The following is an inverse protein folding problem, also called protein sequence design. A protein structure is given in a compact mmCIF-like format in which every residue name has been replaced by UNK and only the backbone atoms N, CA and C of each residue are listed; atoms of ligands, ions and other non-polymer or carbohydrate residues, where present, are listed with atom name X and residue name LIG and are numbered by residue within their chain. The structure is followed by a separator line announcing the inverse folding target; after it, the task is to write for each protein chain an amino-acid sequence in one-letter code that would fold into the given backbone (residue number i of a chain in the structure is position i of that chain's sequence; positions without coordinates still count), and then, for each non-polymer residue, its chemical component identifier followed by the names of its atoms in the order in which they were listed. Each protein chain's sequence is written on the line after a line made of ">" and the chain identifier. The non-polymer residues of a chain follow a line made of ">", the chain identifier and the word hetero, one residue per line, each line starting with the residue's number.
data_IF_668289106704
#
_entry.id   IF_668289106704
#
_cell.length_a   1.000
_cell.length_b   1.000
_cell.length_c   1.000
_cell.angle_alpha   90.00
_cell.angle_beta   90.00
_cell.angle_gamma   90.00
#
_symmetry.space_group_name_H-M   'P 1'
#
loop_
_entity.id
_entity.type
_entity.pdbx_description
1 polymer ?
#
# COMPACT_ATOMS: atom_id res chain seq x y z
N UNK A 1 12.94 1.70 -7.10
CA UNK A 1 12.46 2.89 -7.00
C UNK A 1 14.14 4.11 -6.44
N UNK A 2 14.15 5.15 -6.76
CA UNK A 2 15.03 6.07 -6.60
C UNK A 2 15.14 6.62 -5.20
N UNK A 3 15.75 7.55 -4.34
CA UNK A 3 15.60 8.05 -3.28
C UNK A 3 14.72 9.20 -3.58
N UNK A 4 14.78 9.69 -5.03
CA UNK A 4 14.30 11.29 -5.31
C UNK A 4 12.73 11.07 -4.92
N UNK A 5 12.24 9.39 -5.80
CA UNK A 5 11.27 9.08 -6.26
C UNK A 5 10.39 8.67 -4.90
N UNK A 6 10.52 8.19 -4.06
CA UNK A 6 10.19 7.65 -2.55
C UNK A 6 10.34 9.19 -2.15
N UNK A 7 10.75 10.61 -2.17
CA UNK A 7 10.76 11.72 -1.13
C UNK A 7 10.23 12.59 -1.62
N UNK A 8 9.53 12.42 -2.89
CA UNK A 8 8.26 12.89 -3.60
C UNK A 8 7.13 12.73 -3.37
N UNK A 9 6.76 10.90 -3.54
CA UNK A 9 5.51 10.34 -2.87
C UNK A 9 5.52 10.31 -1.70
N UNK A 10 6.54 10.74 -0.55
CA UNK A 10 6.28 11.04 0.64
C UNK A 10 5.49 12.32 0.83
N UNK A 11 5.77 13.14 0.43
CA UNK A 11 5.86 14.74 0.05
C UNK A 11 4.04 14.37 -0.48
N UNK A 12 3.74 14.12 -1.37
CA UNK A 12 2.39 13.78 -1.98
C UNK A 12 1.36 12.84 -0.75
N UNK A 13 2.32 12.34 -0.42
CA UNK A 13 1.16 11.09 0.65
C UNK A 13 0.93 12.06 1.72
N UNK A 14 2.02 12.98 2.23
CA UNK A 14 1.91 14.07 3.62
C UNK A 14 0.55 14.66 3.76
N UNK A 15 0.17 15.26 2.31
CA UNK A 15 -0.48 16.40 1.79
C UNK A 15 -1.94 16.13 1.76
N UNK A 16 -2.42 14.28 1.94
CA UNK A 16 -3.69 13.18 1.73
C UNK A 16 -4.16 13.32 3.56
N UNK A 17 -5.49 13.98 3.44
CA UNK A 17 -6.07 13.94 5.14
C UNK A 17 -6.28 12.14 5.09
N UNK A 18 -5.73 11.33 4.56
CA UNK A 18 -5.69 10.12 4.52
C UNK A 18 -4.73 9.10 5.40
N UNK A 19 -3.81 10.19 5.57
CA UNK A 19 -2.68 9.82 5.87
C UNK A 19 -2.33 10.36 6.71
N UNK A 20 -2.15 11.89 7.11
CA UNK A 20 -2.14 12.76 8.19
C UNK A 20 -1.73 12.43 9.15
N UNK A 21 -2.13 11.61 9.92
CA UNK A 21 -1.39 10.15 11.46
C UNK A 21 -0.34 9.35 11.20
N UNK A 22 0.29 9.66 9.75
CA UNK A 22 0.89 8.49 9.55
C UNK A 22 2.55 9.35 9.34
N UNK A 23 3.36 8.54 10.37
CA UNK A 23 5.21 8.85 10.40
C UNK A 23 5.65 8.75 9.08
N UNK A 24 6.74 9.76 9.06
CA UNK A 24 7.52 9.77 7.61
C UNK A 24 8.10 8.32 7.14
N UNK A 25 8.75 8.03 8.22
CA UNK A 25 8.92 6.63 7.91
C UNK A 25 8.48 5.44 7.55
N UNK A 26 6.65 5.46 7.77
CA UNK A 26 6.02 4.82 7.60
C UNK A 26 5.57 4.60 6.17
N UNK A 27 5.14 6.14 5.79
CA UNK A 27 5.10 6.68 4.35
C UNK A 27 6.39 6.30 3.88
N UNK A 28 7.45 5.76 3.83
CA UNK A 28 8.39 5.84 2.86
C UNK A 28 8.11 4.18 2.73
N UNK A 29 8.07 3.61 4.24
CA UNK A 29 8.09 1.84 3.48
C UNK A 29 6.43 1.95 2.90
N UNK A 30 5.74 2.70 2.68
CA UNK A 30 4.51 2.28 1.98
C UNK A 30 4.69 2.69 0.94
N UNK A 31 5.43 4.02 -0.02
CA UNK A 31 5.56 4.10 -1.31
C UNK A 31 6.86 3.22 -1.70
N UNK A 32 7.94 2.56 -0.96
CA UNK A 32 8.53 1.48 -1.38
C UNK A 32 7.54 0.34 -1.72
N UNK A 33 6.99 0.27 -0.90
CA UNK A 33 6.18 -1.43 -0.59
C UNK A 33 5.47 -1.61 -2.32
N UNK A 34 4.17 -0.31 -2.15
CA UNK A 34 3.69 -0.03 -3.13
C UNK A 34 4.47 -0.31 -4.10
N UNK A 35 4.97 0.51 -5.20
CA UNK A 35 6.20 0.59 -6.04
C UNK A 35 6.47 -0.88 -6.05
N UNK A 36 7.09 -1.50 -5.33
CA UNK A 36 8.35 -2.83 -5.69
C UNK A 36 6.69 -3.96 -5.65
N UNK A 37 5.49 -3.58 -5.17
CA UNK A 37 4.09 -4.42 -5.57
C UNK A 37 3.92 -4.48 -6.61
N UNK A 38 4.04 -3.20 -7.50
CA UNK A 38 3.05 -2.62 -9.05
C UNK A 38 4.28 -3.36 -9.60
N UNK A 39 5.48 -3.90 -9.40
CA UNK A 39 6.16 -4.81 -10.83
C UNK A 39 5.46 -6.51 -10.43
N UNK A 40 4.76 -7.09 -9.53
CA UNK A 40 4.13 -8.50 -9.16
C UNK A 40 3.23 -8.47 -9.83
N UNK A 41 2.53 -9.76 -9.74
CA UNK A 41 1.30 -10.14 -10.23
C UNK A 41 0.48 -9.40 -9.32
N UNK A 42 0.69 -9.35 -8.05
CA UNK A 42 -0.58 -8.89 -6.61
C UNK A 42 -0.19 -7.77 -5.97
N UNK A 43 -0.39 -6.63 -7.14
CA UNK A 43 -0.14 -5.68 -7.01
C UNK A 43 -0.46 -4.60 -5.37
N UNK A 44 -1.37 -5.75 -4.90
CA UNK A 44 -1.62 -5.20 -3.60
C UNK A 44 -1.37 -5.84 -2.57
N UNK A 45 -0.45 -6.66 -2.97
CA UNK A 45 0.38 -7.80 -1.83
C UNK A 45 1.50 -7.47 -1.11
N UNK A 46 1.90 -7.69 -0.03
CA UNK A 46 3.49 -7.59 0.39
C UNK A 46 4.02 -8.68 1.29
N UNK A 47 4.60 -9.67 0.98
CA UNK A 47 5.28 -10.63 1.71
C UNK A 47 5.81 -9.84 3.28
N UNK A 48 5.71 -10.36 4.15
CA UNK A 48 6.69 -10.50 5.02
C UNK A 48 8.19 -10.59 4.66
N UNK A 49 9.12 -11.18 4.15
CA UNK A 49 9.63 -11.23 3.37
C UNK A 49 10.37 -10.21 2.17
N UNK A 50 9.44 -9.70 1.58
CA UNK A 50 9.59 -8.80 0.80
C UNK A 50 9.45 -6.92 1.46
N UNK A 51 8.73 -7.29 2.49
CA UNK A 51 8.51 -6.15 3.34
C UNK A 51 9.81 -6.15 4.16
N UNK A 52 10.56 -6.87 4.76
CA UNK A 52 11.73 -6.96 5.47
C UNK A 52 13.17 -6.74 4.56
N UNK A 53 12.95 -7.02 3.19
CA UNK A 53 13.75 -6.33 2.29
C UNK A 53 13.57 -5.29 1.82
N UNK A 54 12.25 -4.20 1.93
CA UNK A 54 12.06 -2.84 2.11
C UNK A 54 13.17 -1.67 3.27
N UNK A 55 12.79 -2.23 4.27
CA UNK A 55 13.60 -1.94 5.27
C UNK A 55 14.35 -2.27 6.62
N UNK A 56 15.20 -1.98 7.26
CA UNK A 56 15.22 -2.90 8.58
C UNK A 56 14.30 -3.50 9.38
N UNK A 57 13.97 -4.40 9.68
CA UNK A 57 13.09 -5.38 10.18
C UNK A 57 12.16 -4.30 11.29
N UNK A 58 12.96 -4.04 12.66
CA UNK A 58 12.70 -3.12 12.93
C UNK A 58 11.76 -1.80 12.84
N UNK A 59 12.29 -1.27 11.94
CA UNK A 59 11.18 -0.20 11.16
C UNK A 59 10.18 -0.59 10.42
N UNK A 60 10.31 -1.79 9.47
CA UNK A 60 9.59 -2.18 8.65
C UNK A 60 8.01 -2.58 9.23
N UNK A 61 8.67 -3.36 10.92
CA UNK A 61 7.40 -3.89 11.21
C UNK A 61 6.63 -2.45 12.44
N UNK A 62 7.32 -1.50 12.85
CA UNK A 62 6.37 -0.45 13.56
C UNK A 62 6.09 0.03 11.95
N UNK A 63 6.52 0.26 10.99
CA UNK A 63 5.65 0.95 10.16
C UNK A 63 4.91 0.73 9.56
N UNK A 64 4.32 -1.52 9.27
CA UNK A 64 3.06 -1.72 9.02
C UNK A 64 2.43 -1.77 10.57
N UNK A 65 2.66 -1.87 11.58
CA UNK A 65 1.56 -1.60 12.29
C UNK A 65 0.88 -0.24 12.33
N UNK A 66 1.89 1.28 12.33
CA UNK A 66 1.17 2.26 11.95
C UNK A 66 0.12 2.26 10.69
N UNK A 67 0.75 1.49 9.44
CA UNK A 67 -0.05 2.02 8.23
C UNK A 67 -1.37 0.94 8.45
N UNK A 68 -1.37 -0.06 9.30
CA UNK A 68 -2.77 -0.75 9.82
C UNK A 68 -3.28 -0.15 10.69
N UNK A 69 -2.80 0.16 11.88
CA UNK A 69 -3.88 1.07 12.52
C UNK A 69 -4.22 2.35 12.14
N UNK A 70 -3.72 2.72 10.77
CA UNK A 70 -4.50 3.83 9.93
C UNK A 70 -5.67 3.19 8.74
N UNK A 71 -5.70 1.96 8.54
CA UNK A 71 -6.57 1.53 8.06
C UNK A 71 -6.19 1.35 6.05
N UNK A 72 -4.55 1.83 6.07
CA UNK A 72 -3.91 1.85 4.93
C UNK A 72 -3.34 0.48 4.07
N UNK A 73 -3.10 -0.48 5.47
CA UNK A 73 -2.45 -1.60 4.96
C UNK A 73 -3.28 -2.79 6.09
N UNK A 74 -3.90 -4.22 5.87
CA UNK A 74 -4.13 -4.86 6.55
C UNK A 74 -3.19 -6.57 6.79
N UNK A 75 -3.12 -7.02 7.73
CA UNK A 75 -2.37 -7.98 7.62
C UNK A 75 -3.60 -9.29 7.01
N UNK A 76 -2.42 -10.52 6.42
CA UNK A 76 -3.11 -11.25 5.86
C UNK A 76 -1.92 -12.24 6.27
N UNK A 77 -2.00 -13.85 5.94
CA UNK A 77 -1.57 -14.72 5.70
C UNK A 77 0.19 -14.66 5.28
N UNK A 78 0.56 -14.95 5.79
CA UNK A 78 2.90 -14.50 5.25
C UNK A 78 2.76 -13.20 4.89
N UNK A 79 1.96 -12.19 4.80
CA UNK A 79 2.00 -10.99 4.89
C UNK A 79 1.12 -9.40 5.13
N UNK A 80 1.10 -8.82 4.34
CA UNK A 80 0.22 -7.61 4.67
C UNK A 80 -0.61 -7.36 2.71
N UNK A 81 -1.88 -6.79 3.26
CA UNK A 81 -2.64 -6.26 2.29
C UNK A 81 -2.86 -4.81 1.79
N UNK A 82 -2.28 -4.23 1.06
CA UNK A 82 -2.64 -2.64 0.62
C UNK A 82 -3.72 -2.38 0.57
N UNK A 83 -4.93 -1.49 1.37
CA UNK A 83 -5.76 -1.10 1.41
C UNK A 83 -5.60 0.20 0.79
N UNK A 84 -4.66 1.03 0.67
CA UNK A 84 -4.63 2.56 0.06
C UNK A 84 -5.00 2.33 -1.69
N UNK A 85 -5.84 1.72 -2.25
CA UNK A 85 -6.14 1.47 -3.08
C UNK A 85 -6.27 2.65 -4.13
N UNK A 86 -6.26 4.12 -4.18
CA UNK A 86 -6.36 5.25 -5.24
C UNK A 86 -4.59 5.32 -5.19
N UNK A 87 -4.02 5.37 -4.04
CA UNK A 87 -2.71 5.28 -3.94
C UNK A 87 -1.88 4.21 -4.95
N UNK A 88 -2.52 2.85 -4.74
CA UNK A 88 -1.60 2.09 -5.91
C UNK A 88 -2.32 2.19 -7.61
N UNK A 89 -3.40 2.40 -7.24
CA UNK A 89 -3.89 2.97 -8.93
C UNK A 89 -2.80 4.15 -9.52
N UNK A 90 -2.95 5.03 -8.64
CA UNK A 90 -1.94 6.22 -9.01
C UNK A 90 -0.87 5.71 -9.53
N UNK A 91 0.16 4.90 -8.50
CA UNK A 91 1.62 4.22 -9.05
C UNK A 91 1.60 3.55 -10.11
N UNK A 92 0.69 2.59 -10.51
CA UNK A 92 0.29 2.00 -11.41
C UNK A 92 0.07 2.37 -12.59
N UNK A 93 -0.75 3.46 -12.63
CA UNK A 93 -0.61 4.57 -13.91
C UNK A 93 0.36 5.47 -14.29
N UNK A 94 1.24 6.11 -13.39
CA UNK A 94 2.70 6.15 -13.82
C UNK A 94 3.48 5.96 -14.22
N UNK A 95 3.43 4.10 -13.84
CA UNK A 95 4.40 3.37 -14.45
C UNK A 95 3.56 2.76 -15.83
N UNK A 96 3.05 3.09 -16.18
CA UNK A 96 2.68 3.64 -17.59
C UNK A 96 1.25 1.85 -17.76
N UNK A 97 1.26 1.50 -16.91
CA UNK A 97 0.21 0.10 -16.57
C UNK A 97 -0.92 1.06 -17.56
N UNK A 98 -1.52 -0.18 -17.86
CA UNK A 98 -2.91 0.12 -18.44
C UNK A 98 -4.20 0.71 -17.89
N UNK A 99 -4.52 1.66 -18.28
CA UNK A 99 -5.78 2.42 -17.46
C UNK A 99 -6.97 1.89 -17.09
N UNK A 100 -7.29 0.51 -17.50
CA UNK A 100 -8.18 -0.16 -17.11
C UNK A 100 -7.74 -0.71 -15.57
N UNK A 101 -6.44 -0.31 -14.85
CA UNK A 101 -6.87 -0.96 -13.44
C UNK A 101 -7.75 0.51 -12.70
N UNK A 102 -7.20 1.45 -13.15
CA UNK A 102 -8.28 2.48 -12.56
C UNK A 102 -9.93 2.56 -11.73
N UNK A 103 -10.56 2.07 -13.18
CA UNK A 103 -11.86 1.64 -13.43
C UNK A 103 -12.31 0.22 -12.68
N UNK A 104 -11.42 -0.68 -12.68
CA UNK A 104 -11.24 -2.04 -11.81
C UNK A 104 -11.14 -1.77 -10.74
N UNK A 105 -10.24 -0.93 -10.19
CA UNK A 105 -9.90 -0.57 -8.73
C UNK A 105 -11.18 -0.03 -8.25
N UNK A 106 -11.80 0.82 -8.40
CA UNK A 106 -13.04 1.09 -7.75
C UNK A 106 -14.77 0.49 -7.75
N UNK A 107 -14.40 -0.35 -8.76
CA UNK A 107 -15.48 -1.21 -8.57
C UNK A 107 -14.67 -2.69 -7.75
N UNK A 108 -13.02 -2.86 -7.58
CA UNK A 108 -12.35 -4.07 -6.90
C UNK A 108 -12.65 -3.25 -5.36
N UNK A 109 -12.98 -1.75 -5.15
CA UNK A 109 -12.76 -1.40 -4.10
C UNK A 109 -14.60 -1.65 -3.70
N UNK A 110 -15.12 -1.87 -4.32
CA UNK A 110 -16.35 -1.84 -3.75
C UNK A 110 -16.91 -3.23 -3.58
N UNK A 111 -16.19 -4.40 -4.91
CA UNK A 111 -16.28 -5.82 -3.58
C UNK A 111 -15.17 -6.24 -2.95
N UNK A 112 -14.30 -5.73 -3.28
CA UNK A 112 -13.16 -5.80 -1.75
C UNK A 112 -13.97 -5.08 -0.21
N UNK A 113 -14.60 -4.11 -0.10
CA UNK A 113 -15.25 -3.72 0.77
C UNK A 113 -16.60 -5.20 0.64
N UNK A 114 -17.03 -5.22 0.51
CA UNK A 114 -18.30 -6.24 0.00
C UNK A 114 -17.68 -7.50 0.41
N UNK A 115 -16.82 -8.00 0.09
CA UNK A 115 -15.98 -9.28 0.10
C UNK A 115 -15.36 -9.45 1.62
N UNK A 116 -14.95 -8.40 2.53
CA UNK A 116 -14.18 -7.74 3.51
C UNK A 116 -15.08 -7.53 4.45
N UNK A 117 -16.70 -7.29 3.84
CA UNK A 117 -17.32 -6.88 5.52
C UNK A 117 -17.72 -8.42 6.26
N UNK A 118 -18.35 -7.90 7.53
CA UNK A 118 -18.23 -8.72 8.36
C UNK A 118 -19.07 -10.61 8.36
N UNK A 119 -19.86 -10.54 7.32
CA UNK A 119 -20.63 -11.42 6.99
C UNK A 119 -19.59 -12.74 6.49
N UNK A 120 -18.23 -12.83 6.43
CA UNK A 120 -16.98 -13.51 5.53
C UNK A 120 -16.09 -14.18 6.17
N UNK A 121 -15.99 -13.52 7.75
CA UNK A 121 -15.26 -14.04 8.34
C UNK A 121 -15.83 -14.68 9.37
N UNK A 122 -15.94 -15.93 9.53
CA UNK A 122 -16.33 -16.28 11.05
C UNK A 122 -15.47 -16.27 12.94
#
# INVERSE_FOLDING_TARGET
>A
MRDRDVFRQVETLRHRDATSSVSRPALEVHARAVARASESVRPSFVSDTDLDAIADPRVSTMAALELCLDGLWRRADDGYVITDVDYVADVLADAGRPRAWRTLSTLARRVWIELNSDRFIP
#
